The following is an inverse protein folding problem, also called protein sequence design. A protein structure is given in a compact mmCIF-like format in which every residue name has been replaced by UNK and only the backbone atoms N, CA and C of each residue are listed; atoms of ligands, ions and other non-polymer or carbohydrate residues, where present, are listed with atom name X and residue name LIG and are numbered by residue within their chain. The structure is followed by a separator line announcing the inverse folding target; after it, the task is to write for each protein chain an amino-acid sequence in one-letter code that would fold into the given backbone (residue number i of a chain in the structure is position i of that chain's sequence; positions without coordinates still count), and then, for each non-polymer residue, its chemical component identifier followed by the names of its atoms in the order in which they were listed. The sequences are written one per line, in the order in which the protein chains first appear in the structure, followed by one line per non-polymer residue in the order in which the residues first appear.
data_IF_257850109854
#
_entry.id   IF_257850109854
#
_cell.length_a   1.000
_cell.length_b   1.000
_cell.length_c   1.000
_cell.angle_alpha   90.00
_cell.angle_beta   90.00
_cell.angle_gamma   90.00
#
_symmetry.space_group_name_H-M   'P 1'
#
loop_
_entity.id
_entity.type
_entity.pdbx_description
1 polymer ?
#
# COMPACT_ATOMS: atom_id res chain seq x y z
N UNK A 1 10.14 6.31 13.08
CA UNK A 1 9.86 6.43 11.98
C UNK A 1 11.49 6.54 10.86
N UNK A 2 11.67 5.93 10.11
CA UNK A 2 12.89 6.16 9.33
C UNK A 2 12.26 7.57 8.27
N UNK A 3 13.04 8.28 7.83
CA UNK A 3 12.89 9.33 6.59
C UNK A 3 12.91 8.60 5.56
N UNK A 4 12.09 8.24 4.26
CA UNK A 4 12.64 8.01 3.62
C UNK A 4 12.77 8.93 2.09
N UNK A 5 14.13 9.67 1.63
CA UNK A 5 14.53 10.45 0.62
C UNK A 5 14.03 9.94 -0.96
N UNK A 6 12.73 10.68 -1.37
CA UNK A 6 12.12 10.01 -2.91
C UNK A 6 12.83 10.24 -3.71
N UNK A 7 13.82 11.05 -3.93
CA UNK A 7 15.00 11.74 -4.62
C UNK A 7 16.04 10.75 -5.10
N UNK A 8 16.00 9.97 -4.42
CA UNK A 8 17.10 8.55 -4.42
C UNK A 8 16.54 7.17 -5.26
N UNK A 9 14.89 7.30 -4.87
CA UNK A 9 14.62 5.98 -5.49
C UNK A 9 13.92 6.15 -6.50
N UNK A 10 14.17 5.52 -7.56
CA UNK A 10 13.52 4.87 -8.89
C UNK A 10 12.13 4.50 -8.68
N UNK A 11 11.14 5.61 -8.97
CA UNK A 11 10.16 5.43 -8.17
C UNK A 11 8.95 5.19 -9.24
N UNK A 12 7.92 4.19 -9.59
CA UNK A 12 7.02 3.89 -9.95
C UNK A 12 5.82 3.96 -9.77
N UNK A 13 5.11 4.67 -10.63
CA UNK A 13 3.08 4.95 -10.14
C UNK A 13 2.27 4.16 -11.09
N UNK A 14 1.58 3.54 -10.08
CA UNK A 14 0.63 3.10 -11.05
C UNK A 14 -1.36 3.83 -10.29
N UNK A 15 -1.73 3.92 -11.58
CA UNK A 15 -3.53 4.30 -11.01
C UNK A 15 -4.80 3.44 -10.85
N UNK A 16 -4.87 3.53 -9.41
CA UNK A 16 -6.00 2.50 -8.85
C UNK A 16 -7.30 2.22 -9.07
N UNK A 17 -7.59 3.60 -9.53
CA UNK A 17 -9.02 4.53 -9.41
C UNK A 17 -9.23 5.62 -9.84
N UNK A 18 -10.08 6.40 -10.50
CA UNK A 18 -10.38 8.09 -10.92
C UNK A 18 -11.89 7.97 -10.83
N UNK A 19 -12.10 8.47 -10.45
CA UNK A 19 -13.42 8.89 -9.48
C UNK A 19 -13.98 10.21 -10.16
N UNK A 20 -15.15 10.33 -10.83
CA UNK A 20 -15.55 12.04 -11.52
C UNK A 20 -16.78 12.15 -10.44
N UNK A 21 -16.58 13.00 -9.84
CA UNK A 21 -16.92 13.77 -8.82
C UNK A 21 -17.53 15.04 -8.98
N UNK A 22 -18.92 15.29 -8.50
CA UNK A 22 -19.89 16.58 -9.00
C UNK A 22 -20.67 17.33 -7.93
N UNK A 23 -20.41 18.43 -8.01
CA UNK A 23 -21.12 19.73 -6.93
C UNK A 23 -21.73 20.19 -7.51
N UNK A 24 -23.38 19.82 -7.28
CA UNK A 24 -24.67 20.54 -7.67
C UNK A 24 -24.35 22.10 -6.65
N UNK A 25 -24.89 23.01 -8.09
CA UNK A 25 -24.81 24.55 -7.91
C UNK A 25 -26.01 25.02 -8.53
N UNK A 26 -26.64 26.33 -8.01
CA UNK A 26 -28.27 26.83 -8.56
C UNK A 26 -28.18 26.85 -10.36
N UNK A 27 -27.21 26.86 -11.07
CA UNK A 27 -26.95 26.87 -12.42
C UNK A 27 -26.41 25.71 -13.49
N UNK A 28 -26.58 24.33 -12.59
CA UNK A 28 -25.73 23.60 -13.26
C UNK A 28 -24.91 22.62 -11.96
N UNK A 29 -23.86 21.90 -12.55
CA UNK A 29 -23.19 20.62 -11.83
C UNK A 29 -21.93 21.03 -12.55
N UNK A 30 -20.72 21.16 -11.37
CA UNK A 30 -19.23 21.50 -11.00
C UNK A 30 -18.00 20.18 -11.10
N UNK A 31 -17.86 19.84 -12.07
CA UNK A 31 -17.17 18.48 -12.27
C UNK A 31 -15.47 18.31 -11.74
N UNK A 32 -15.76 17.37 -11.22
CA UNK A 32 -14.01 17.14 -10.77
C UNK A 32 -13.50 16.06 -10.83
N UNK A 33 -12.14 15.43 -11.28
CA UNK A 33 -11.44 14.14 -10.78
C UNK A 33 -10.89 13.83 -9.65
N UNK A 34 -11.38 13.39 -8.93
CA UNK A 34 -10.56 12.15 -7.67
C UNK A 34 -9.34 11.02 -8.25
N UNK A 35 -8.34 11.23 -8.12
CA UNK A 35 -6.89 9.80 -8.39
C UNK A 35 -6.93 9.20 -7.34
N UNK A 36 -6.89 7.77 -6.99
CA UNK A 36 -6.20 7.30 -6.16
C UNK A 36 -4.44 6.35 -7.05
N UNK A 37 -3.59 6.67 -6.19
CA UNK A 37 -2.51 6.56 -6.98
C UNK A 37 -1.25 5.51 -6.13
N UNK A 38 -0.50 5.05 -6.65
CA UNK A 38 0.22 4.31 -5.33
C UNK A 38 1.47 4.55 -6.00
N UNK A 39 2.65 4.60 -5.68
CA UNK A 39 4.07 4.84 -5.82
C UNK A 39 5.15 3.63 -5.18
N UNK A 40 5.80 3.13 -5.83
CA UNK A 40 6.70 1.98 -4.92
C UNK A 40 7.94 2.20 -6.13
N UNK A 41 9.05 1.06 -5.91
CA UNK A 41 10.49 1.29 -6.54
C UNK A 41 10.63 -0.40 -6.54
N UNK A 42 9.60 -1.21 -5.99
CA UNK A 42 9.74 -2.82 -6.23
C UNK A 42 10.74 -3.09 -5.07
N UNK A 43 11.31 -2.50 -4.18
CA UNK A 43 12.49 -2.95 -3.63
C UNK A 43 12.40 -2.63 -2.04
N UNK A 44 10.51 -2.77 -1.51
CA UNK A 44 10.60 -2.47 0.01
C UNK A 44 10.00 -1.27 0.57
N UNK A 45 10.11 -0.30 -0.55
CA UNK A 45 9.08 1.18 -0.47
C UNK A 45 7.93 1.34 -1.61
N UNK A 46 6.89 1.97 -0.25
CA UNK A 46 5.72 1.67 -1.39
C UNK A 46 5.00 2.81 -0.55
N UNK A 47 4.17 3.68 -1.59
CA UNK A 47 3.42 4.46 -0.58
C UNK A 47 1.94 4.74 -1.97
N UNK A 48 1.22 5.68 -1.07
CA UNK A 48 0.09 5.66 -1.67
C UNK A 48 -0.53 7.07 -1.49
N UNK A 49 -1.08 8.08 -2.60
CA UNK A 49 -1.18 9.11 -2.69
C UNK A 49 -2.79 9.66 -3.26
N UNK A 50 -3.55 10.51 -2.68
CA UNK A 50 -4.55 10.86 -3.57
C UNK A 50 -4.87 12.52 -3.85
N UNK A 51 -5.24 12.81 -5.65
CA UNK A 51 -5.04 13.42 -6.07
C UNK A 51 -6.59 14.36 -6.29
N UNK A 52 -6.84 15.63 -6.47
CA UNK A 52 -8.16 16.11 -7.15
C UNK A 52 -8.22 17.14 -8.11
N UNK A 53 -8.08 17.53 -9.18
CA UNK A 53 -8.15 18.55 -10.25
C UNK A 53 -9.72 18.77 -11.02
N UNK A 54 -9.46 19.48 -11.63
CA UNK A 54 -10.34 19.53 -12.90
C UNK A 54 -10.22 18.70 -14.39
N UNK A 55 -9.12 18.23 -14.43
CA UNK A 55 -8.97 17.31 -15.61
C UNK A 55 -8.12 16.18 -14.96
N UNK A 56 -7.80 15.14 -15.80
CA UNK A 56 -7.52 13.65 -15.32
C UNK A 56 -6.12 13.98 -15.21
N UNK A 57 -5.15 14.15 -16.16
CA UNK A 57 -3.85 13.98 -16.12
C UNK A 57 -3.28 14.96 -14.80
N UNK A 58 -4.09 16.17 -14.21
CA UNK A 58 -4.10 17.33 -13.21
C UNK A 58 -4.23 16.11 -11.80
N UNK A 59 -5.05 15.66 -11.80
CA UNK A 59 -5.49 14.90 -10.61
C UNK A 59 -4.53 13.78 -10.14
N UNK A 60 -4.33 13.23 -11.28
CA UNK A 60 -3.15 12.18 -11.13
C UNK A 60 -1.68 12.51 -10.98
N UNK A 61 -0.88 13.80 -11.31
CA UNK A 61 0.40 14.54 -10.69
C UNK A 61 0.06 14.84 -9.73
N UNK A 62 -1.08 15.14 -9.19
CA UNK A 62 -1.20 15.73 -7.62
C UNK A 62 -1.36 14.82 -6.57
N UNK A 63 -1.66 13.59 -6.98
CA UNK A 63 -1.91 12.28 -6.62
C UNK A 63 -0.51 11.33 -6.43
N UNK A 64 0.79 11.84 -7.63
CA UNK A 64 1.55 11.31 -7.58
C UNK A 64 2.49 11.87 -6.64
N UNK A 65 2.32 13.27 -6.16
CA UNK A 65 3.12 14.08 -5.23
C UNK A 65 2.84 13.84 -3.98
N UNK A 66 1.31 13.60 -3.55
CA UNK A 66 1.00 13.62 -2.32
C UNK A 66 1.76 11.83 -1.99
N UNK A 67 1.56 10.90 -3.03
CA UNK A 67 2.17 9.43 -2.26
C UNK A 67 3.51 9.57 -2.24
N UNK A 68 4.73 10.30 -3.55
CA UNK A 68 6.00 10.35 -2.97
C UNK A 68 6.24 10.66 -1.32
N UNK A 69 5.71 11.80 -0.62
CA UNK A 69 5.73 12.34 0.76
C UNK A 69 5.51 11.31 1.80
N UNK A 70 4.68 10.39 1.09
CA UNK A 70 3.76 9.14 2.63
C UNK A 70 4.32 7.81 1.98
N UNK A 71 5.93 7.35 2.06
CA UNK A 71 6.57 6.34 1.81
C UNK A 71 6.49 5.79 2.85
N UNK A 72 6.63 4.25 2.93
CA UNK A 72 6.66 3.01 3.83
C UNK A 72 7.54 1.92 3.80
N UNK A 73 8.04 1.85 4.62
CA UNK A 73 9.25 0.61 4.91
C UNK A 73 8.32 -0.46 4.69
N UNK A 74 8.24 -1.81 3.94
CA UNK A 74 7.94 -2.94 3.91
C UNK A 74 8.86 -3.78 4.18
N UNK A 75 8.24 -4.81 5.86
CA UNK A 75 9.20 -5.78 5.82
C UNK A 75 9.34 -6.71 4.88
N UNK A 76 10.06 -7.38 4.81
CA UNK A 76 10.29 -8.59 3.77
C UNK A 76 11.17 -9.55 4.23
N UNK A 77 10.70 -10.96 4.21
CA UNK A 77 11.80 -11.56 4.39
C UNK A 77 11.83 -12.58 2.77
N UNK A 78 12.91 -12.46 2.50
CA UNK A 78 12.84 -12.71 0.69
C UNK A 78 12.20 -12.24 -0.18
N UNK A 79 11.48 -12.68 -0.10
CA UNK A 79 10.28 -12.55 -1.63
C UNK A 79 8.98 -12.03 -1.18
N UNK A 80 8.84 -12.59 0.18
CA UNK A 80 7.56 -12.75 0.92
C UNK A 80 7.47 -12.03 1.92
N UNK A 81 6.03 -12.05 2.81
CA UNK A 81 5.74 -11.27 4.32
C UNK A 81 6.49 -12.12 5.18
N UNK A 82 7.08 -11.29 6.42
CA UNK A 82 7.53 -12.18 7.76
C UNK A 82 6.03 -13.14 8.37
N UNK A 83 5.16 -12.70 8.69
CA UNK A 83 4.16 -13.54 9.05
C UNK A 83 2.89 -12.91 8.81
N UNK A 84 1.61 -13.38 8.99
CA UNK A 84 0.35 -13.59 8.73
C UNK A 84 -0.21 -12.05 9.44
N UNK A 85 -1.15 -11.01 9.22
CA UNK A 85 -1.64 -9.93 9.52
C UNK A 85 -2.94 -9.72 8.91
N UNK A 86 -3.94 -9.03 10.06
CA UNK A 86 -5.10 -8.58 9.49
C UNK A 86 -4.87 -6.98 9.71
N UNK A 87 -4.91 -6.20 8.71
CA UNK A 87 -4.91 -4.96 8.28
C UNK A 87 -6.23 -4.31 8.79
N UNK A 88 -6.58 -3.11 8.97
CA UNK A 88 -7.86 -2.83 9.43
C UNK A 88 -8.41 -1.16 9.15
N UNK A 89 -8.92 -0.85 8.34
CA UNK A 89 -9.16 0.46 8.48
C UNK A 89 -10.77 1.44 8.01
N UNK A 90 -11.43 1.62 8.96
CA UNK A 90 -13.05 1.99 9.03
C UNK A 90 -13.83 0.52 8.54
N UNK A 91 -14.39 0.43 7.72
CA UNK A 91 -14.97 -1.33 7.28
C UNK A 91 -14.34 -1.84 6.50
N UNK A 92 -12.73 -1.87 5.94
CA UNK A 92 -11.78 -2.83 5.05
C UNK A 92 -10.96 -3.33 6.35
N UNK A 93 -11.35 -4.75 6.17
CA UNK A 93 -10.39 -5.78 6.57
C UNK A 93 -9.53 -6.95 5.70
N UNK A 94 -8.33 -6.89 5.50
CA UNK A 94 -7.39 -7.31 4.79
C UNK A 94 -6.79 -8.43 5.48
N UNK A 95 -7.14 -9.61 5.52
CA UNK A 95 -6.14 -10.95 5.36
C UNK A 95 -5.12 -10.78 4.80
N UNK A 96 -3.22 -10.52 5.20
CA UNK A 96 -1.93 -10.65 4.53
C UNK A 96 -1.83 -12.08 5.09
N UNK A 97 -1.34 -12.75 4.25
CA UNK A 97 -0.72 -14.03 4.72
C UNK A 97 0.30 -14.50 3.53
N UNK A 98 2.04 -14.86 4.04
CA UNK A 98 3.01 -15.05 3.11
C UNK A 98 2.44 -16.26 2.55
N UNK A 99 3.12 -16.58 1.66
CA UNK A 99 2.51 -17.82 0.89
C UNK A 99 4.17 -18.06 0.19
N UNK A 100 3.72 -19.95 -0.61
CA UNK A 100 4.84 -20.39 -0.45
C UNK A 100 6.00 -19.42 -1.80
N UNK A 101 7.61 -19.76 -1.78
CA UNK A 101 7.91 -19.20 -3.26
C UNK A 101 7.34 -19.77 -4.66
N UNK A 102 7.38 -19.00 -5.25
CA UNK A 102 6.60 -18.72 -6.88
C UNK A 102 5.42 -19.06 -6.75
N UNK A 103 4.45 -18.97 -5.54
CA UNK A 103 2.93 -18.58 -5.87
C UNK A 103 2.37 -17.95 -6.37
N UNK A 104 3.45 -16.47 -6.46
CA UNK A 104 2.55 -15.11 -6.92
C UNK A 104 1.90 -14.50 -6.19
N UNK A 105 1.75 -13.15 -6.84
CA UNK A 105 0.55 -12.06 -6.09
C UNK A 105 -1.36 -12.56 -6.44
N UNK A 106 -1.48 -13.24 -5.24
CA UNK A 106 -2.79 -13.98 -5.22
C UNK A 106 -3.66 -13.03 -4.16
N UNK A 107 -3.78 -11.42 -5.38
CA UNK A 107 -4.49 -10.38 -4.17
C UNK A 107 -5.61 -9.65 -5.25
N UNK A 108 -6.24 -9.20 -4.73
CA UNK A 108 -7.10 -8.39 -5.18
C UNK A 108 -7.15 -6.98 -6.05
N UNK A 109 -7.66 -6.72 -7.12
CA UNK A 109 -6.96 -5.16 -7.84
C UNK A 109 -5.87 -3.97 -6.79
N UNK A 110 -6.73 -3.93 -5.86
CA UNK A 110 -6.00 -2.61 -4.99
C UNK A 110 -4.80 -2.67 -4.23
N UNK A 111 -5.31 -4.01 -3.77
CA UNK A 111 -3.98 -5.04 -3.21
C UNK A 111 -2.96 -5.10 -3.80
N UNK A 112 -3.33 -5.96 -5.26
CA UNK A 112 -2.27 -6.30 -5.91
C UNK A 112 -1.08 -5.14 -6.48
N UNK A 113 -2.01 -4.00 -6.57
CA UNK A 113 -0.85 -2.77 -6.89
C UNK A 113 -0.38 -2.62 -5.77
N UNK A 114 -0.54 -2.23 -4.52
CA UNK A 114 0.17 -1.95 -3.43
C UNK A 114 1.37 -3.34 -3.55
N UNK A 115 1.01 -4.61 -3.97
CA UNK A 115 2.20 -5.85 -3.01
C UNK A 115 3.48 -5.72 -4.56
N UNK A 116 2.75 -5.37 -5.30
CA UNK A 116 3.70 -5.68 -6.96
C UNK A 116 4.57 -3.90 -6.75
N UNK A 117 4.11 -3.00 -6.84
CA UNK A 117 5.18 -1.95 -6.31
C UNK A 117 5.75 -1.70 -5.32
N UNK A 118 5.61 -2.94 -3.88
CA UNK A 118 6.08 -2.87 -3.08
C UNK A 118 7.87 -3.97 -3.13
N UNK A 119 7.26 -4.60 -4.08
CA UNK A 119 8.53 -5.52 -4.62
C UNK A 119 8.24 -7.53 -3.80
N UNK A 120 7.13 -7.42 -3.05
CA UNK A 120 6.73 -8.58 -2.60
C UNK A 120 6.04 -9.95 -4.04
N UNK A 121 6.91 -10.64 -4.34
CA UNK A 121 6.49 -11.72 -4.80
C UNK A 121 5.29 -12.43 -5.02
N UNK A 122 5.45 -12.89 -3.64
CA UNK A 122 4.78 -13.99 -3.24
C UNK A 122 3.52 -14.00 -2.25
N UNK A 123 2.59 -13.64 -2.21
CA UNK A 123 1.38 -13.17 -0.94
C UNK A 123 0.37 -13.85 -1.13
N UNK A 124 -0.57 -14.32 -0.31
CA UNK A 124 -2.00 -14.15 -0.39
C UNK A 124 -2.63 -13.98 0.52
N UNK A 125 -3.67 -13.09 -0.43
CA UNK A 125 -4.74 -12.06 0.62
C UNK A 125 -6.01 -12.23 -0.30
N UNK A 126 -6.67 -12.06 1.25
CA UNK A 126 -7.76 -11.71 1.09
C UNK A 126 -8.95 -10.73 1.72
N UNK A 127 -9.49 -9.86 1.24
CA UNK A 127 -10.56 -9.09 1.70
C UNK A 127 -11.60 -9.64 2.41
N UNK A 128 -11.59 -9.23 3.74
CA UNK A 128 -12.88 -9.83 4.19
C UNK A 128 -14.30 -8.80 4.77
N UNK A 129 -13.91 -7.53 4.35
CA UNK A 129 -15.04 -6.98 4.48
C UNK A 129 -15.28 -5.47 3.10
N UNK A 130 -15.65 -4.30 3.62
CA UNK A 130 -15.54 -3.48 2.55
C UNK A 130 -14.96 -3.38 1.13
N UNK A 131 -15.04 -3.44 0.36
CA UNK A 131 -14.02 -2.93 -0.90
C UNK A 131 -13.90 -1.69 -1.64
N UNK A 132 -14.06 -0.89 -0.67
CA UNK A 132 -13.72 0.66 -1.38
C UNK A 132 -12.63 0.87 -1.77
N UNK A 133 -12.02 1.22 -2.90
CA UNK A 133 -10.57 0.81 -3.49
C UNK A 133 -9.55 1.65 -1.86
N UNK A 134 -10.10 2.87 -1.68
CA UNK A 134 -9.23 3.62 -1.01
C UNK A 134 -9.12 3.20 0.56
N UNK A 135 -10.33 2.25 0.78
CA UNK A 135 -10.35 2.35 2.26
C UNK A 135 -9.11 0.69 2.54
N UNK A 136 -9.55 -0.17 1.60
CA UNK A 136 -8.78 -1.06 0.78
C UNK A 136 -7.16 -1.20 0.77
N UNK A 137 -6.76 -0.04 0.23
CA UNK A 137 -5.40 0.66 0.20
C UNK A 137 -4.84 0.84 1.13
N UNK A 138 -5.82 2.07 2.44
CA UNK A 138 -5.61 2.35 3.57
C UNK A 138 -5.12 1.26 4.65
N UNK A 139 -6.05 0.02 4.47
CA UNK A 139 -6.45 -1.29 5.18
C UNK A 139 -4.99 -2.28 5.18
N UNK A 140 -4.55 -2.46 3.83
CA UNK A 140 -2.83 -2.69 3.25
C UNK A 140 -1.94 -2.14 3.87
N UNK A 141 -1.70 -0.47 3.78
CA UNK A 141 -0.86 -0.43 4.34
C UNK A 141 -0.90 0.18 6.20
N UNK A 142 -1.68 0.26 6.51
CA UNK A 142 -1.40 -0.69 7.87
C UNK A 142 -1.51 -1.84 8.59
N UNK A 143 -2.01 -3.00 7.90
CA UNK A 143 -1.03 -4.15 7.85
C UNK A 143 -0.06 -4.18 7.79
N UNK A 144 0.57 -3.66 6.52
CA UNK A 144 1.89 -3.74 6.35
C UNK A 144 2.79 -3.33 7.39
N UNK A 145 2.26 -2.25 8.12
CA UNK A 145 3.01 -1.30 9.07
C UNK A 145 2.78 -1.86 10.62
N UNK A 146 1.92 -3.02 10.80
CA UNK A 146 1.82 -3.81 11.81
C UNK A 146 3.10 -4.95 11.89
N UNK A 147 3.40 -4.93 10.84
CA UNK A 147 4.16 -6.25 10.42
C UNK A 147 5.49 -5.80 11.34
N UNK A 148 6.34 -6.76 11.62
CA UNK A 148 7.51 -6.87 12.61
C UNK A 148 8.46 -7.71 11.55
N UNK A 149 9.47 -7.34 11.63
CA UNK A 149 11.14 -8.51 11.23
C UNK A 149 11.43 -9.26 12.71
N UNK A 150 12.11 -10.48 12.27
CA UNK A 150 12.28 -11.51 13.04
C UNK A 150 13.38 -10.71 14.33
N UNK A 151 14.42 -10.02 13.35
CA UNK A 151 15.49 -8.25 13.69
C UNK A 151 15.18 -8.10 14.76
N UNK A 152 13.79 -6.61 14.53
CA UNK A 152 13.39 -6.46 15.24
C UNK A 152 12.64 -6.26 16.72
N UNK A 153 11.84 -7.58 16.28
CA UNK A 153 11.64 -8.38 17.73
C UNK A 153 12.50 -8.92 18.87
N UNK A 154 13.66 -9.62 17.78
CA UNK A 154 14.79 -9.86 18.46
C UNK A 154 15.31 -8.63 20.07
N UNK A 155 15.21 -7.57 18.81
CA UNK A 155 15.84 -6.41 19.94
C UNK A 155 15.30 -5.97 20.83
N UNK A 156 13.96 -6.05 20.62
CA UNK A 156 12.93 -5.68 21.27
C UNK A 156 12.91 -6.35 22.64
N UNK A 157 12.76 -7.59 22.38
CA UNK A 157 12.63 -8.73 23.51
C UNK A 157 14.57 -8.73 24.34
N UNK A 158 15.62 -8.32 23.61
CA UNK A 158 16.89 -8.56 23.64
C UNK A 158 17.22 -9.85 24.14
N UNK A 159 16.85 -10.99 23.08
CA UNK A 159 17.23 -12.31 22.98
C UNK A 159 17.98 -12.64 21.56
N UNK A 160 19.19 -13.39 20.73
CA UNK A 160 19.60 -13.67 19.93
C UNK A 160 18.37 -14.40 19.09
N UNK A 161 17.90 -13.50 17.50
CA UNK A 161 17.81 -13.73 16.87
C UNK A 161 17.20 -15.49 16.00
N UNK A 162 18.47 -16.30 16.51
CA UNK A 162 18.03 -17.89 16.70
C UNK A 162 17.50 -18.30 17.17
N UNK A 163 17.21 -17.81 18.67
CA UNK A 163 16.41 -18.23 19.73
C UNK A 163 14.94 -18.28 19.28
N UNK A 164 14.44 -17.30 18.29
CA UNK A 164 12.97 -16.58 17.73
C UNK A 164 12.73 -17.09 16.68
N UNK A 165 13.70 -18.39 15.76
CA UNK A 165 13.55 -19.09 14.23
C UNK A 165 13.31 -20.41 15.35
N UNK A 166 13.85 -21.01 16.05
CA UNK A 166 13.31 -22.11 16.81
C UNK A 166 11.97 -22.20 17.10
#
# INVERSE_FOLDING_TARGET
MTFIDPAQLDLEDRVVSINRITKVVKGGRRLRFAALVIVGDHNGHVGFGTGKAQEVPDAIRKAVDDARKNLIKVPMVNETLPHKVIGEYSGSRILLKPAIAGAGVAAGGAVRAVMELAGVADVTSKSLGSNTPINVVRATVDGLKRMKSAEEVATLRGVSAQHLAE
#
